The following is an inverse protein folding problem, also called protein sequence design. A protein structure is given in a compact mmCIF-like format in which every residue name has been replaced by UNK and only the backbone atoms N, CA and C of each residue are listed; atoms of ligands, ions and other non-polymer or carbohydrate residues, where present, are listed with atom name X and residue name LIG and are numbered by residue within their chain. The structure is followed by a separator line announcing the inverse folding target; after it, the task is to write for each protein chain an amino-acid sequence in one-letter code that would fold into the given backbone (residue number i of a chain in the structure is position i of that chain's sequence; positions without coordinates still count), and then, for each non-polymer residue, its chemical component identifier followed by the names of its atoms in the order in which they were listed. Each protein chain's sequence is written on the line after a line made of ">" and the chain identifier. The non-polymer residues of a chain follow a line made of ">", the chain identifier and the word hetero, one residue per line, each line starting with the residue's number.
data_IF_338118022270
#
_entry.id   IF_338118022270
#
_cell.length_a   1.000
_cell.length_b   1.000
_cell.length_c   1.000
_cell.angle_alpha   90.00
_cell.angle_beta   90.00
_cell.angle_gamma   90.00
#
_symmetry.space_group_name_H-M   'P 1'
#
loop_
_entity.id
_entity.type
_entity.pdbx_description
1 polymer ?
#
# COMPACT_ATOMS: atom_id res chain seq x y z
N UNK A 1 3.42 30.32 3.82
CA UNK A 1 2.28 30.43 3.27
C UNK A 1 1.12 29.35 3.58
N UNK A 2 -0.09 30.08 3.23
CA UNK A 2 -1.59 28.93 3.25
C UNK A 2 -1.44 28.22 2.39
N UNK A 3 -1.42 27.39 2.12
CA UNK A 3 -1.87 26.00 1.04
C UNK A 3 -3.26 26.23 1.22
N UNK A 4 -3.99 26.70 -0.69
CA UNK A 4 -5.66 26.10 -0.82
C UNK A 4 -5.30 25.31 -1.96
N UNK A 5 -6.43 24.79 -1.75
CA UNK A 5 -6.73 23.74 -2.42
C UNK A 5 -7.72 23.99 -3.60
N UNK A 6 -7.66 24.18 -4.65
CA UNK A 6 -8.05 25.10 -5.84
C UNK A 6 -9.21 24.18 -6.67
N UNK A 7 -9.42 22.44 -6.51
CA UNK A 7 -9.66 21.54 -7.53
C UNK A 7 -9.20 20.34 -7.06
N UNK A 8 -10.36 19.25 -7.08
CA UNK A 8 -10.13 17.99 -6.80
C UNK A 8 -10.73 17.59 -7.96
N UNK A 9 -9.68 16.98 -9.27
CA UNK A 9 -10.14 16.10 -10.07
C UNK A 9 -10.93 14.94 -10.10
N UNK A 10 -11.03 14.46 -9.57
CA UNK A 10 -12.14 13.27 -8.63
C UNK A 10 -11.39 12.10 -7.67
N UNK A 11 -12.55 11.66 -7.13
CA UNK A 11 -12.22 10.62 -6.44
C UNK A 11 -12.03 8.96 -7.03
N UNK A 12 -11.21 9.10 -6.99
CA UNK A 12 -10.24 7.21 -7.40
C UNK A 12 -10.90 6.33 -7.52
N UNK A 13 -11.68 6.32 -6.25
CA UNK A 13 -12.55 5.42 -5.28
C UNK A 13 -11.71 4.13 -5.53
N UNK A 14 -12.50 2.94 -5.43
CA UNK A 14 -11.81 1.25 -5.30
C UNK A 14 -11.11 1.11 -6.56
N UNK A 15 -10.33 1.92 -7.57
CA UNK A 15 -9.17 2.04 -7.99
C UNK A 15 -7.95 1.71 -7.63
N UNK A 16 -7.74 2.09 -6.30
CA UNK A 16 -6.48 2.36 -5.15
C UNK A 16 -7.10 1.42 -4.27
N UNK A 17 -6.69 0.27 -4.39
CA UNK A 17 -6.57 -1.02 -3.47
C UNK A 17 -5.53 -1.78 -2.68
N UNK A 18 -6.04 -2.30 -1.50
CA UNK A 18 -4.72 -3.31 -0.81
C UNK A 18 -5.18 -4.59 -1.31
N UNK A 19 -4.54 -5.31 -2.00
CA UNK A 19 -5.04 -6.92 -2.44
C UNK A 19 -4.61 -7.94 -0.90
N UNK A 20 -5.12 -8.82 -0.39
CA UNK A 20 -4.80 -9.47 0.64
C UNK A 20 -5.19 -11.03 -0.18
N UNK A 21 -4.40 -12.07 0.49
CA UNK A 21 -4.74 -13.24 -0.12
C UNK A 21 -6.27 -13.86 0.99
N UNK A 22 -6.83 -14.32 0.85
CA UNK A 22 -8.06 -15.01 1.97
C UNK A 22 -7.17 -15.83 2.64
N UNK A 23 -7.26 -15.82 4.10
CA UNK A 23 -6.96 -16.09 4.96
C UNK A 23 -6.04 -15.74 5.53
N UNK A 24 -5.05 -14.75 4.79
CA UNK A 24 -3.85 -14.17 5.09
C UNK A 24 -3.85 -13.32 6.53
N UNK A 25 -5.23 -13.35 7.16
CA UNK A 25 -5.79 -12.77 8.34
C UNK A 25 -5.15 -11.04 8.50
N UNK A 26 -5.32 -10.37 7.42
CA UNK A 26 -5.21 -9.03 6.99
C UNK A 26 -6.67 -8.44 7.44
N UNK A 27 -6.48 -7.73 8.25
CA UNK A 27 -8.34 -7.00 8.01
C UNK A 27 -8.31 -5.55 8.11
N UNK A 28 -6.81 -4.64 8.60
CA UNK A 28 -6.56 -3.39 8.87
C UNK A 28 -4.67 -3.44 8.50
N UNK A 29 -4.46 -2.29 8.43
CA UNK A 29 -3.08 -1.80 7.84
C UNK A 29 -2.11 -2.73 8.79
N UNK A 30 -2.93 -2.41 10.48
CA UNK A 30 -1.98 -2.76 11.50
C UNK A 30 -1.53 -4.48 11.07
N UNK A 31 -2.15 -5.37 10.66
CA UNK A 31 -1.88 -6.65 10.32
C UNK A 31 -0.84 -6.96 9.73
N UNK A 32 -0.11 -6.27 9.00
CA UNK A 32 0.59 -5.88 7.62
C UNK A 32 2.42 -6.07 8.81
N UNK A 33 2.19 -5.94 10.03
CA UNK A 33 3.57 -5.74 10.66
C UNK A 33 3.73 -7.50 10.54
N UNK A 34 5.09 -7.65 10.55
CA UNK A 34 5.86 -9.22 10.01
C UNK A 34 5.46 -9.76 8.66
N UNK A 35 4.71 -9.03 7.48
CA UNK A 35 4.00 -9.38 6.63
C UNK A 35 5.03 -8.95 5.54
N UNK A 36 4.84 -9.91 4.44
CA UNK A 36 5.60 -9.28 2.79
C UNK A 36 4.43 -8.44 2.13
N UNK A 37 5.15 -7.48 1.85
CA UNK A 37 3.92 -6.34 0.83
C UNK A 37 4.64 -5.97 -0.67
N UNK A 38 4.20 -6.30 -1.37
CA UNK A 38 4.86 -6.03 -3.05
C UNK A 38 4.45 -4.55 -3.78
N UNK A 39 5.16 -3.46 -3.53
CA UNK A 39 4.75 -2.54 -4.27
C UNK A 39 5.82 -1.83 -4.92
N UNK A 40 5.72 -1.18 -6.41
CA UNK A 40 6.74 -0.31 -6.97
C UNK A 40 7.63 0.52 -6.19
N UNK A 41 8.31 0.76 -6.26
CA UNK A 41 9.19 1.83 -5.37
C UNK A 41 9.15 3.11 -5.81
N UNK A 42 9.02 4.13 -4.94
CA UNK A 42 8.49 5.87 -5.41
C UNK A 42 7.53 5.41 -6.28
N UNK A 43 6.57 4.84 -6.12
CA UNK A 43 5.60 5.30 -6.94
C UNK A 43 4.14 5.75 -5.71
N UNK A 44 3.09 6.15 -6.38
CA UNK A 44 2.13 6.46 -5.60
C UNK A 44 1.48 5.19 -5.05
N UNK A 45 1.62 3.82 -4.88
CA UNK A 45 1.36 2.87 -4.26
C UNK A 45 2.28 2.67 -3.07
N UNK A 46 3.54 2.93 -3.21
CA UNK A 46 4.59 2.74 -2.19
C UNK A 46 4.41 4.11 -1.26
N UNK A 47 3.96 5.14 -1.37
CA UNK A 47 3.19 6.33 -0.84
C UNK A 47 2.44 6.01 -0.12
N UNK A 48 1.31 5.50 -0.63
CA UNK A 48 -0.05 5.13 -0.19
C UNK A 48 0.11 4.24 1.20
N UNK A 49 0.83 3.18 0.82
CA UNK A 49 1.28 2.28 1.80
C UNK A 49 2.05 2.57 2.85
N UNK A 50 2.99 3.56 2.68
CA UNK A 50 3.28 4.21 4.05
C UNK A 50 2.85 5.08 4.20
N UNK A 51 2.47 5.73 3.82
CA UNK A 51 1.03 6.74 5.26
C UNK A 51 -0.29 6.05 5.55
N UNK A 52 -0.34 4.91 4.54
CA UNK A 52 -1.76 4.15 5.55
C UNK A 52 -0.82 3.53 7.16
N UNK A 53 0.57 2.73 6.93
CA UNK A 53 1.35 2.18 7.75
C UNK A 53 1.65 3.02 9.20
N UNK A 54 1.54 4.42 8.87
CA UNK A 54 2.04 5.40 9.66
C UNK A 54 0.59 5.77 10.41
N UNK A 55 -0.69 6.11 9.53
CA UNK A 55 -1.81 5.78 9.85
C UNK A 55 -2.35 5.17 11.18
N UNK A 56 -1.82 4.06 10.85
CA UNK A 56 -1.67 2.91 12.01
C UNK A 56 -1.20 2.59 13.10
N UNK A 57 -0.11 3.59 13.02
CA UNK A 57 1.28 3.62 13.71
C UNK A 57 2.16 2.16 13.63
N UNK A 58 2.00 1.77 12.49
CA UNK A 58 3.16 0.61 12.07
C UNK A 58 4.22 0.90 12.04
N UNK A 59 5.29 0.60 12.03
CA UNK A 59 6.76 1.14 11.77
C UNK A 59 7.01 0.22 10.41
N UNK A 60 7.27 0.72 9.44
CA UNK A 60 7.22 0.29 7.85
C UNK A 60 8.70 -1.00 8.03
N UNK A 61 9.89 -0.74 8.88
CA UNK A 61 10.51 -1.86 9.57
C UNK A 61 10.12 -2.98 9.91
N UNK A 62 8.91 -3.24 10.29
CA UNK A 62 8.28 -4.19 10.45
C UNK A 62 7.34 -5.03 9.30
N UNK A 63 7.54 -4.33 8.43
CA UNK A 63 7.36 -4.45 7.56
C UNK A 63 7.76 -5.48 6.22
N UNK A 64 8.23 -6.55 5.49
CA UNK A 64 8.88 -6.67 4.52
C UNK A 64 8.30 -6.11 3.28
N UNK A 65 8.62 -4.82 2.78
CA UNK A 65 8.25 -4.39 1.85
C UNK A 65 8.97 -4.10 0.28
N UNK A 66 8.71 -5.33 -0.28
CA UNK A 66 9.41 -5.67 -1.80
C UNK A 66 9.21 -5.02 -2.97
N UNK A 67 10.30 -4.06 -3.21
CA UNK A 67 10.26 -3.56 -4.64
C UNK A 67 9.62 -4.74 -5.94
N UNK A 68 8.77 -4.31 -6.42
CA UNK A 68 8.86 -5.30 -7.42
C UNK A 68 8.07 -4.45 -8.61
N UNK A 69 8.30 -4.83 -10.10
CA UNK A 69 7.51 -4.37 -11.05
C UNK A 69 6.03 -5.10 -11.32
N UNK A 70 5.14 -3.80 -12.00
CA UNK A 70 3.51 -4.40 -12.08
C UNK A 70 3.61 -5.82 -12.83
N UNK A 71 4.33 -6.32 -13.76
CA UNK A 71 4.38 -7.78 -14.06
C UNK A 71 4.76 -9.28 -13.11
N UNK A 72 5.59 -8.34 -12.62
CA UNK A 72 6.49 -9.05 -11.21
C UNK A 72 5.13 -9.38 -10.57
N UNK A 73 4.65 -8.48 -9.75
CA UNK A 73 3.66 -8.78 -8.19
C UNK A 73 2.47 -9.76 -9.01
N UNK A 74 2.28 -9.55 -10.38
CA UNK A 74 1.38 -10.06 -11.20
C UNK A 74 1.40 -11.83 -10.75
N UNK A 75 2.78 -11.50 -11.48
CA UNK A 75 3.57 -13.34 -11.24
C UNK A 75 3.69 -13.84 -9.93
N UNK A 76 4.17 -13.15 -8.80
CA UNK A 76 3.77 -13.29 -7.45
C UNK A 76 2.86 -13.86 -6.78
N UNK A 77 1.87 -13.25 -7.40
CA UNK A 77 0.75 -13.27 -7.03
C UNK A 77 -0.17 -14.77 -7.44
N UNK A 78 0.26 -14.81 -8.62
CA UNK A 78 0.27 -16.06 -9.43
C UNK A 78 0.25 -17.56 -8.72
N UNK A 79 1.99 -17.56 -8.11
CA UNK A 79 1.68 -18.78 -7.62
C UNK A 79 1.56 -18.97 -6.19
#
# INVERSE_FOLDING_TARGET
>A
LPIQTIFIVGLIGESEALVARNGAGIEKAADLAGKKVAVPFVSTTHYSLLAALKHEGVDPKSVDILNLRPPEIAAAWAR
#
